data_IF_169596915516
#
_entry.id   IF_169596915516
#
_cell.length_a   1.000
_cell.length_b   1.000
_cell.length_c   1.000
_cell.angle_alpha   90.00
_cell.angle_beta   90.00
_cell.angle_gamma   90.00
#
_symmetry.space_group_name_H-M   'P 1'
#
loop_
_entity.id
_entity.type
_entity.pdbx_description
1 polymer ?
#
# COMPACT_ATOMS: atom_id res chain seq x y z
N UNK A 1 15.89 6.89 -13.29
CA UNK A 1 15.08 6.58 -14.58
C UNK A 1 14.21 5.40 -13.89
N UNK A 2 13.12 5.58 -13.95
CA UNK A 2 11.75 4.62 -13.32
C UNK A 2 11.95 3.54 -14.17
N UNK A 3 12.35 2.42 -13.79
CA UNK A 3 12.26 1.05 -13.77
C UNK A 3 11.11 0.21 -14.58
N UNK A 4 10.88 -0.31 -16.23
CA UNK A 4 9.65 -1.35 -16.30
C UNK A 4 9.41 -2.09 -15.60
N UNK A 5 10.46 -2.86 -14.88
CA UNK A 5 10.12 -4.10 -13.49
C UNK A 5 9.58 -3.17 -12.45
N UNK A 6 9.75 -1.92 -11.98
CA UNK A 6 9.13 -1.73 -10.94
C UNK A 6 8.10 -1.06 -11.23
N UNK A 7 7.41 -0.70 -12.26
CA UNK A 7 6.29 -0.21 -12.78
C UNK A 7 5.56 -2.16 -12.39
N UNK A 8 5.88 -2.88 -13.27
CA UNK A 8 5.25 -4.40 -13.34
C UNK A 8 5.08 -4.63 -11.47
N UNK A 9 5.84 -4.35 -10.74
CA UNK A 9 5.79 -4.62 -9.42
C UNK A 9 4.72 -4.16 -8.72
N UNK A 10 4.95 -2.49 -9.06
CA UNK A 10 3.32 -1.66 -8.40
C UNK A 10 2.19 -2.39 -9.29
N UNK A 11 2.22 -2.69 -10.52
CA UNK A 11 0.57 -3.13 -10.93
C UNK A 11 0.36 -4.80 -10.61
N UNK A 12 1.23 -5.45 -9.96
CA UNK A 12 1.17 -6.60 -9.15
C UNK A 12 0.68 -6.61 -7.87
N UNK A 13 0.54 -5.60 -7.76
CA UNK A 13 -0.47 -5.21 -6.41
C UNK A 13 -2.01 -4.87 -6.78
N UNK A 14 -1.92 -4.89 -7.81
CA UNK A 14 -3.31 -4.85 -8.50
C UNK A 14 -4.19 -5.47 -8.80
N UNK A 15 -3.12 -6.71 -8.68
CA UNK A 15 -3.84 -7.98 -9.14
C UNK A 15 -3.87 -9.47 -8.33
N UNK A 16 -3.16 -9.10 -7.15
CA UNK A 16 -3.15 -9.89 -5.87
C UNK A 16 -4.55 -9.50 -5.29
N UNK A 17 -5.53 -10.62 -5.42
CA UNK A 17 -6.63 -10.88 -4.83
C UNK A 17 -6.57 -10.83 -3.34
N UNK A 18 -7.50 -9.50 -2.28
CA UNK A 18 -7.81 -10.43 -1.00
C UNK A 18 -9.23 -10.68 -0.29
N UNK A 19 -8.76 -11.39 0.51
CA UNK A 19 -10.48 -11.72 1.37
C UNK A 19 -10.41 -12.38 0.49
N UNK A 20 -10.40 -13.71 0.20
CA UNK A 20 -10.68 -14.59 -0.77
C UNK A 20 -10.77 -16.14 -0.11
N UNK A 21 -10.65 -15.98 0.98
CA UNK A 21 -11.23 -17.18 2.66
C UNK A 21 -12.68 -16.87 2.61
N UNK A 22 -13.10 -15.79 2.12
CA UNK A 22 -14.80 -15.47 2.78
C UNK A 22 -15.92 -14.79 1.62
N UNK A 23 -16.79 -14.66 1.82
CA UNK A 23 -17.81 -14.32 0.66
C UNK A 23 -17.37 -12.52 0.76
N UNK A 24 -16.81 -11.68 -0.17
CA UNK A 24 -17.02 -10.36 -0.98
C UNK A 24 -17.56 -9.99 -1.46
N UNK A 25 -18.14 -8.83 -0.75
CA UNK A 25 -19.17 -7.60 -1.51
C UNK A 25 -18.84 -6.87 -2.12
N UNK A 26 -17.10 -6.78 -2.48
CA UNK A 26 -16.58 -5.96 -3.45
C UNK A 26 -15.25 -6.82 -3.99
N UNK A 27 -14.62 -6.61 -5.21
CA UNK A 27 -13.12 -6.74 -5.45
C UNK A 27 -12.24 -6.24 -4.72
N UNK A 28 -11.65 -6.83 -3.75
CA UNK A 28 -10.34 -6.19 -3.04
C UNK A 28 -9.46 -6.68 -3.42
N UNK A 29 -8.07 -5.58 -3.66
CA UNK A 29 -6.91 -6.05 -4.18
C UNK A 29 -6.05 -5.44 -3.32
N UNK A 30 -4.59 -6.02 -3.14
CA UNK A 30 -3.61 -5.91 -2.09
C UNK A 30 -3.23 -4.18 -2.58
N UNK A 31 -3.56 -3.79 -3.49
CA UNK A 31 -3.43 -2.13 -3.96
C UNK A 31 -4.20 -1.27 -2.63
N UNK A 32 -5.19 -1.66 -2.54
CA UNK A 32 -6.50 -1.10 -1.74
C UNK A 32 -5.80 -1.28 -0.17
N UNK A 33 -5.74 -2.32 0.04
CA UNK A 33 -5.34 -2.62 1.60
C UNK A 33 -4.25 -1.95 1.97
N UNK A 34 -2.79 -1.43 1.21
CA UNK A 34 -1.99 -0.86 1.36
C UNK A 34 -2.26 0.73 1.41
N UNK A 35 -3.14 1.08 0.74
CA UNK A 35 -3.22 2.95 0.65
C UNK A 35 -4.31 2.91 1.54
N UNK A 36 -5.47 2.11 1.86
CA UNK A 36 -6.16 2.30 3.16
C UNK A 36 -5.55 2.42 4.49
N UNK A 37 -4.75 1.58 4.81
CA UNK A 37 -3.38 1.68 5.86
C UNK A 37 -2.72 3.09 5.77
N UNK A 38 -2.57 3.59 4.74
CA UNK A 38 -1.48 4.59 4.59
C UNK A 38 -1.90 5.80 4.77
N UNK A 39 -3.16 5.73 4.02
CA UNK A 39 -3.98 7.31 4.14
C UNK A 39 -4.81 7.45 5.74
N UNK A 40 -4.80 6.07 6.33
CA UNK A 40 -4.87 6.29 8.29
C UNK A 40 -3.57 6.71 8.58
N UNK A 41 -2.65 6.64 8.22
CA UNK A 41 -1.05 6.40 8.90
C UNK A 41 -0.80 8.59 8.67
N UNK A 42 -1.43 8.82 7.30
CA UNK A 42 -1.51 10.41 6.95
C UNK A 42 -1.83 11.10 7.40
N UNK A 43 -3.44 10.69 8.16
CA UNK A 43 -4.33 11.60 9.12
C UNK A 43 -3.82 11.61 10.07
N UNK A 44 -3.26 10.26 10.91
CA UNK A 44 -2.74 10.44 12.29
C UNK A 44 -1.81 11.39 12.02
N UNK A 45 -0.67 11.43 11.41
CA UNK A 45 0.48 11.97 11.23
C UNK A 45 0.14 13.71 11.22
N UNK A 46 -0.61 13.94 10.23
CA UNK A 46 -1.04 15.09 10.20
C UNK A 46 -1.59 15.97 11.61
N UNK A 47 -2.31 15.05 11.88
CA UNK A 47 -2.59 15.75 13.35
C UNK A 47 -1.95 15.71 14.51
N UNK A 48 -0.35 15.43 14.28
CA UNK A 48 0.91 15.31 15.16
C UNK A 48 1.34 16.64 15.18
N UNK A 49 2.11 17.54 15.99
CA UNK A 49 2.44 18.62 15.86
C UNK A 49 4.03 18.60 15.09
N UNK A 50 4.98 17.76 15.43
CA UNK A 50 5.84 17.42 14.77
C UNK A 50 6.59 15.82 14.12
N UNK A 51 5.29 15.93 13.38
CA UNK A 51 5.62 14.63 12.74
C UNK A 51 6.63 14.79 11.19
N UNK A 52 7.10 14.12 10.97
CA UNK A 52 8.15 14.22 9.65
C UNK A 52 7.34 13.50 8.29
N UNK A 53 6.34 13.98 7.82
CA UNK A 53 5.27 14.12 6.66
C UNK A 53 6.13 13.36 5.26
N UNK A 54 7.43 13.57 5.22
CA UNK A 54 8.24 12.94 4.28
C UNK A 54 8.49 11.54 4.88
N UNK A 55 8.64 11.34 5.89
CA UNK A 55 9.21 9.78 6.33
C UNK A 55 8.39 8.78 6.32
N UNK A 56 7.29 9.56 7.00
CA UNK A 56 5.55 8.67 6.27
C UNK A 56 5.51 8.31 5.22
N UNK A 57 4.98 8.99 3.85
CA UNK A 57 5.28 8.91 3.04
C UNK A 57 6.03 7.95 2.52
N UNK A 58 7.36 8.32 2.82
CA UNK A 58 8.64 6.69 2.20
C UNK A 58 8.58 5.60 3.06
N UNK A 59 7.96 5.90 4.34
CA UNK A 59 7.34 4.56 5.01
C UNK A 59 6.33 3.92 4.30
N UNK A 60 5.31 4.70 4.22
CA UNK A 60 4.17 3.83 3.53
C UNK A 60 4.58 3.11 2.15
N UNK A 61 5.56 4.40 0.75
CA UNK A 61 5.92 3.28 0.15
C UNK A 61 6.64 2.44 0.32
N UNK A 62 7.77 2.35 0.62
CA UNK A 62 8.73 1.04 1.13
C UNK A 62 8.15 -0.09 1.52
N UNK A 63 7.03 -0.26 2.63
CA UNK A 63 5.81 -0.64 3.16
C UNK A 63 5.15 -1.74 2.17
N UNK A 64 4.62 -0.79 1.02
CA UNK A 64 3.85 -1.35 0.10
C UNK A 64 4.80 -1.81 -1.07
N UNK A 65 5.32 -1.68 -0.85
CA UNK A 65 6.57 -2.36 -2.10
C UNK A 65 7.00 -3.22 -2.00
N UNK A 66 7.40 -3.42 -0.25
CA UNK A 66 7.91 -4.91 0.91
C UNK A 66 6.64 -6.10 0.79
N UNK A 67 5.16 -5.35 1.01
CA UNK A 67 3.91 -6.36 0.85
C UNK A 67 3.56 -6.92 -0.25
N UNK A 68 4.26 -6.24 -1.85
CA UNK A 68 3.73 -6.99 -2.91
C UNK A 68 4.96 -8.10 -3.32
N UNK A 69 6.05 -8.08 -2.37
CA UNK A 69 7.03 -8.87 -2.61
C UNK A 69 6.99 -10.58 -1.66
N UNK A 70 6.49 -9.76 -0.33
CA UNK A 70 6.39 -11.22 0.43
C UNK A 70 4.74 -11.41 0.40
N UNK A 71 4.13 -10.88 -0.35
CA UNK A 71 2.52 -11.55 -0.51
C UNK A 71 2.38 -11.76 -2.20
N UNK A 72 2.01 -13.33 -1.68
CA UNK A 72 1.54 -13.82 -3.66
C UNK A 72 -0.01 -13.63 -3.87
#
# INVERSE_FOLDING_TARGET
MISAKLIEHIFKAASISRWNDYPKMTNLVELDKQAHKFIIAYFIAKQEQNADMNYIIEAGIFEFLSRVVVTD
#
